data_IF_821696085193
#
_entry.id   IF_821696085193
#
_cell.length_a   1.000
_cell.length_b   1.000
_cell.length_c   1.000
_cell.angle_alpha   90.00
_cell.angle_beta   90.00
_cell.angle_gamma   90.00
#
_symmetry.space_group_name_H-M   'P 1'
#
loop_
_entity.id
_entity.type
_entity.pdbx_description
1 polymer ?
#
# COMPACT_ATOMS: atom_id res chain seq x y z
N UNK A 1 26.41 6.22 16.13
CA UNK A 1 25.35 5.08 16.47
C UNK A 1 24.28 5.61 16.81
N UNK A 2 23.57 5.85 16.09
CA UNK A 2 22.27 7.30 16.41
C UNK A 2 20.82 6.44 16.59
N UNK A 3 20.27 7.40 17.17
CA UNK A 3 18.96 7.31 18.20
C UNK A 3 17.77 6.41 16.99
N UNK A 4 17.87 6.69 15.68
CA UNK A 4 17.20 6.64 14.50
C UNK A 4 17.14 4.94 14.47
N UNK A 5 18.02 4.37 14.45
CA UNK A 5 18.45 2.52 14.65
C UNK A 5 17.41 2.11 15.35
N UNK A 6 17.29 2.72 16.97
CA UNK A 6 16.71 2.14 17.78
C UNK A 6 15.06 2.05 17.45
N UNK A 7 14.51 3.27 16.78
CA UNK A 7 13.44 3.46 16.63
C UNK A 7 12.72 2.38 15.60
N UNK A 8 13.78 2.55 14.69
CA UNK A 8 13.64 1.57 13.01
C UNK A 8 13.21 -0.17 13.76
N UNK A 9 14.25 -0.79 14.33
CA UNK A 9 14.21 -1.77 15.03
C UNK A 9 13.01 -2.13 15.73
N UNK A 10 12.57 -1.22 16.75
CA UNK A 10 10.67 -1.15 17.28
C UNK A 10 9.93 -1.42 16.97
N UNK A 11 10.30 -0.51 15.72
CA UNK A 11 8.87 -0.55 15.06
C UNK A 11 8.75 -1.87 13.78
N UNK A 12 9.52 -2.38 13.47
CA UNK A 12 10.02 -4.15 12.79
C UNK A 12 9.53 -4.91 13.89
N UNK A 13 10.03 -4.55 14.51
CA UNK A 13 9.26 -5.99 16.00
C UNK A 13 8.19 -5.69 16.25
N UNK A 14 7.63 -4.57 16.55
CA UNK A 14 6.44 -3.95 16.81
C UNK A 14 5.23 -4.90 15.75
N UNK A 15 5.67 -5.08 14.46
CA UNK A 15 4.63 -5.30 12.81
C UNK A 15 5.13 -6.84 12.90
N UNK A 16 6.07 -7.58 13.06
CA UNK A 16 6.21 -8.87 13.02
C UNK A 16 5.58 -9.46 14.47
N UNK A 17 5.68 -9.34 15.22
CA UNK A 17 4.79 -9.34 16.68
C UNK A 17 3.37 -9.02 16.13
N UNK A 18 2.81 -8.21 15.68
CA UNK A 18 1.36 -8.04 15.48
C UNK A 18 1.25 -9.18 14.48
N UNK A 19 1.73 -8.88 13.29
CA UNK A 19 1.56 -10.62 12.11
C UNK A 19 1.63 -12.04 13.06
N UNK A 20 2.60 -12.27 13.99
CA UNK A 20 2.64 -13.17 14.99
C UNK A 20 1.59 -13.89 15.90
N UNK A 21 0.96 -12.33 16.43
CA UNK A 21 0.06 -12.45 17.14
C UNK A 21 -1.34 -12.45 16.12
N UNK A 22 -1.62 -12.12 14.71
CA UNK A 22 -2.48 -12.43 14.21
C UNK A 22 -2.52 -13.93 13.94
N UNK A 23 -1.93 -14.05 13.13
CA UNK A 23 -1.95 -15.74 12.96
C UNK A 23 -2.21 -16.99 14.08
N UNK A 24 -1.78 -16.21 15.06
CA UNK A 24 -1.75 -17.00 16.84
C UNK A 24 -3.19 -16.66 17.40
N UNK A 25 -4.23 -16.17 16.70
CA UNK A 25 -5.45 -15.86 16.48
C UNK A 25 -6.13 -17.22 17.29
N UNK A 26 -6.15 -17.93 15.92
CA UNK A 26 -6.56 -19.33 15.33
C UNK A 26 -6.60 -20.01 16.78
N UNK A 27 -7.46 -20.85 17.43
CA UNK A 27 -7.14 -21.39 18.55
C UNK A 27 -6.16 -23.26 18.11
N UNK A 28 -6.10 -22.88 17.01
CA UNK A 28 -5.42 -24.25 16.29
C UNK A 28 -4.64 -23.45 15.52
N UNK A 29 -3.52 -22.89 14.92
CA UNK A 29 -2.54 -22.89 13.57
C UNK A 29 -2.46 -23.69 12.34
N UNK A 30 -3.64 -23.44 11.48
CA UNK A 30 -3.55 -24.20 10.68
C UNK A 30 -1.94 -24.92 9.48
N UNK A 31 -1.74 -25.56 8.77
CA UNK A 31 -0.56 -26.15 8.13
C UNK A 31 0.54 -24.65 7.41
N UNK A 32 -0.86 -23.44 6.30
CA UNK A 32 -0.68 -22.45 5.81
C UNK A 32 -0.04 -21.68 7.13
N UNK A 33 -0.40 -21.57 8.37
CA UNK A 33 -0.09 -20.13 9.00
C UNK A 33 1.13 -20.41 9.76
N UNK A 34 1.83 -21.22 9.63
CA UNK A 34 2.73 -22.22 10.28
C UNK A 34 3.74 -22.09 9.66
N UNK A 35 4.02 -22.11 8.23
CA UNK A 35 4.81 -22.27 7.01
C UNK A 35 4.62 -20.29 6.80
N UNK A 36 3.55 -19.59 6.89
CA UNK A 36 3.53 -18.66 7.10
C UNK A 36 4.75 -17.66 8.29
N UNK A 37 4.18 -18.03 9.38
CA UNK A 37 4.88 -17.70 10.68
C UNK A 37 6.26 -18.18 10.61
N UNK A 38 6.53 -19.31 10.14
CA UNK A 38 8.01 -19.64 10.20
C UNK A 38 8.85 -18.74 9.07
N UNK A 39 8.45 -18.87 7.76
CA UNK A 39 8.94 -17.86 6.75
C UNK A 39 9.11 -16.07 7.45
N UNK A 40 8.24 -15.70 7.69
CA UNK A 40 8.12 -14.25 8.11
C UNK A 40 9.35 -14.44 9.51
N UNK A 41 9.31 -15.01 10.80
CA UNK A 41 10.24 -14.69 11.35
C UNK A 41 11.92 -15.12 10.76
N UNK A 42 12.33 -15.98 9.72
CA UNK A 42 13.82 -16.27 9.19
C UNK A 42 13.53 -15.05 8.49
N UNK A 43 12.50 -14.27 7.54
CA UNK A 43 12.89 -12.73 7.00
C UNK A 43 13.59 -11.86 7.99
N UNK A 44 12.72 -11.93 9.16
CA UNK A 44 12.87 -10.79 10.09
C UNK A 44 14.22 -10.54 10.83
N UNK A 45 14.75 -12.43 11.43
CA UNK A 45 16.34 -12.72 11.39
C UNK A 45 17.45 -12.59 10.57
N UNK A 46 17.29 -12.67 9.47
CA UNK A 46 18.68 -12.97 8.01
C UNK A 46 18.08 -12.12 6.90
N UNK A 47 16.88 -12.07 6.91
CA UNK A 47 16.69 -11.30 5.58
C UNK A 47 16.31 -12.55 4.28
N UNK A 48 16.22 -12.00 3.32
CA UNK A 48 16.39 -13.10 1.96
C UNK A 48 17.04 -14.16 2.29
N UNK A 49 18.05 -14.51 2.59
CA UNK A 49 18.91 -15.06 2.60
C UNK A 49 19.24 -16.40 3.87
N UNK A 50 18.31 -15.92 4.41
CA UNK A 50 18.16 -17.13 5.88
C UNK A 50 16.90 -18.34 5.09
N UNK A 51 16.02 -17.38 4.35
CA UNK A 51 14.43 -18.10 3.42
C UNK A 51 15.26 -19.54 2.69
N UNK A 52 14.99 -20.54 2.65
CA UNK A 52 15.32 -21.52 1.92
C UNK A 52 14.09 -22.60 2.41
N UNK A 53 13.55 -23.21 1.67
CA UNK A 53 12.52 -24.44 2.19
C UNK A 53 13.19 -25.61 3.10
N UNK A 54 14.42 -25.72 2.92
CA UNK A 54 14.91 -26.64 3.87
C UNK A 54 14.74 -25.74 5.41
N UNK A 55 15.11 -24.55 5.50
CA UNK A 55 15.47 -23.38 7.04
C UNK A 55 13.57 -23.67 7.46
N UNK A 56 12.57 -22.96 6.21
CA UNK A 56 11.20 -23.03 6.52
C UNK A 56 10.61 -24.38 7.53
N UNK A 57 11.28 -25.74 6.52
CA UNK A 57 10.73 -27.14 6.63
C UNK A 57 10.97 -27.28 8.48
N UNK A 58 12.58 -27.11 8.63
CA UNK A 58 12.47 -27.19 10.33
C UNK A 58 12.00 -26.29 10.59
N UNK A 59 11.58 -24.62 10.61
CA UNK A 59 10.87 -24.03 11.51
C UNK A 59 9.58 -24.33 11.88
N UNK A 60 8.82 -24.63 10.44
CA UNK A 60 7.73 -24.99 10.83
C UNK A 60 7.65 -26.35 11.24
N UNK A 61 8.19 -27.21 11.33
CA UNK A 61 7.89 -28.49 11.67
C UNK A 61 6.82 -29.25 10.74
N UNK A 62 7.27 -29.63 8.80
CA UNK A 62 6.40 -29.89 8.20
C UNK A 62 7.75 -30.19 7.22
N UNK A 63 7.19 -31.27 6.37
CA UNK A 63 7.55 -31.71 5.28
C UNK A 63 8.42 -30.86 4.25
N UNK A 64 9.09 -30.54 3.21
CA UNK A 64 9.09 -29.49 2.42
C UNK A 64 8.41 -30.15 1.06
N UNK A 65 7.96 -31.10 0.60
CA UNK A 65 6.63 -31.04 -0.51
C UNK A 65 5.71 -30.75 0.31
N UNK A 66 5.29 -30.36 1.13
CA UNK A 66 3.73 -30.00 1.98
C UNK A 66 3.98 -28.03 1.72
N UNK A 67 5.42 -27.43 1.68
CA UNK A 67 5.51 -25.91 1.10
C UNK A 67 4.57 -25.63 0.06
N UNK A 68 5.74 -26.85 -1.56
CA UNK A 68 5.18 -26.42 -2.92
C UNK A 68 3.77 -27.31 -3.06
N UNK A 69 3.04 -27.92 -2.25
CA UNK A 69 1.57 -27.87 -2.77
C UNK A 69 0.98 -26.56 -2.09
N UNK A 70 1.21 -26.63 -1.05
CA UNK A 70 0.50 -24.92 -0.40
C UNK A 70 0.86 -23.61 -1.29
N UNK A 71 1.50 -23.37 -0.91
CA UNK A 71 1.92 -22.37 -2.24
C UNK A 71 2.47 -22.28 -3.69
N UNK A 72 2.59 -23.49 -4.18
CA UNK A 72 3.54 -24.07 -5.81
C UNK A 72 4.86 -23.61 -5.68
N UNK A 73 5.65 -22.66 -5.09
CA UNK A 73 7.18 -22.38 -5.52
C UNK A 73 7.35 -21.67 -3.99
N UNK A 74 8.77 -21.47 -3.58
CA UNK A 74 9.25 -20.71 -2.47
C UNK A 74 8.97 -19.50 -2.80
N UNK A 75 8.70 -18.83 -4.13
CA UNK A 75 8.24 -17.02 -4.30
C UNK A 75 6.91 -17.14 -4.04
N UNK A 76 5.98 -17.87 -4.24
CA UNK A 76 4.67 -17.58 -3.90
C UNK A 76 4.48 -17.88 -2.50
N UNK A 77 5.46 -18.36 -1.82
CA UNK A 77 5.06 -18.85 -0.20
C UNK A 77 6.10 -16.67 0.10
N UNK A 78 6.86 -16.87 -0.29
CA UNK A 78 7.60 -15.17 -0.24
C UNK A 78 6.75 -13.91 -0.35
N UNK A 79 6.18 -14.29 -1.57
CA UNK A 79 4.46 -13.03 -1.54
C UNK A 79 3.31 -13.17 -0.92
N UNK A 80 2.97 -14.36 -0.45
CA UNK A 80 2.17 -14.32 0.43
C UNK A 80 2.37 -14.10 1.70
N UNK A 81 3.70 -14.43 2.36
CA UNK A 81 3.96 -13.60 3.64
C UNK A 81 4.46 -12.32 3.83
N UNK A 82 4.97 -11.75 2.73
CA UNK A 82 4.95 -10.34 2.42
C UNK A 82 3.82 -9.68 2.46
N UNK A 83 2.66 -10.22 1.30
CA UNK A 83 1.31 -9.68 1.75
C UNK A 83 0.06 -9.90 3.21
N UNK A 84 0.73 -11.10 3.61
CA UNK A 84 0.51 -11.04 5.25
C UNK A 84 1.14 -10.04 6.16
N UNK A 85 2.20 -9.50 6.03
CA UNK A 85 2.67 -8.60 7.23
C UNK A 85 2.07 -7.26 6.78
N UNK A 86 2.14 -7.28 5.22
CA UNK A 86 1.34 -6.03 4.59
C UNK A 86 0.14 -5.87 5.00
N UNK A 87 -0.66 -6.47 4.93
CA UNK A 87 -2.14 -6.45 5.57
C UNK A 87 -2.60 -6.60 6.64
N UNK A 88 -1.61 -7.06 7.84
CA UNK A 88 -1.81 -6.55 9.18
C UNK A 88 -0.92 -5.16 9.88
N UNK A 89 -0.17 -4.61 9.21
CA UNK A 89 0.05 -3.70 9.35
C UNK A 89 -0.83 -2.11 8.91
N UNK A 90 -1.57 -3.05 7.74
CA UNK A 90 -2.97 -2.07 7.05
C UNK A 90 -3.74 -2.17 8.00
N UNK A 91 -4.08 -3.08 8.75
CA UNK A 91 -5.20 -3.40 9.67
C UNK A 91 -5.01 -2.43 11.25
N UNK A 92 -3.90 -2.66 11.11
CA UNK A 92 -2.83 -1.67 12.44
C UNK A 92 -3.62 -0.05 12.22
N UNK A 93 -3.33 0.24 10.81
CA UNK A 93 -3.56 2.09 10.28
C UNK A 93 -5.20 1.86 10.17
N UNK A 94 -6.25 1.18 9.69
CA UNK A 94 -7.27 1.94 9.42
C UNK A 94 -8.19 1.57 10.56
N UNK A 95 -7.41 0.83 11.67
CA UNK A 95 -7.55 0.98 13.51
C UNK A 95 -7.58 2.75 13.82
N UNK A 96 -7.10 3.17 13.19
CA UNK A 96 -6.58 4.81 13.67
C UNK A 96 -8.32 5.85 13.18
N UNK A 97 -8.42 6.62 13.70
CA UNK A 97 -9.63 7.30 13.45
C UNK A 97 -8.75 8.32 12.25
N UNK A 98 -10.03 8.08 11.38
CA UNK A 98 -9.37 8.44 9.91
C UNK A 98 -9.41 10.30 10.22
N UNK A 99 -8.39 10.71 9.56
CA UNK A 99 -8.26 12.32 9.24
C UNK A 99 -9.88 12.60 8.43
N UNK A 100 -10.43 13.77 9.10
CA UNK A 100 -11.59 14.57 8.35
C UNK A 100 -11.51 15.12 6.95
N UNK A 101 -10.11 15.75 6.67
CA UNK A 101 -9.71 16.14 5.39
C UNK A 101 -9.67 15.03 4.36
N UNK A 102 -10.01 15.00 3.05
CA UNK A 102 -9.31 14.00 2.56
C UNK A 102 -8.37 13.91 1.93
N UNK A 103 -7.34 15.22 2.01
CA UNK A 103 -6.08 15.13 1.60
C UNK A 103 -5.47 14.59 2.65
N UNK A 104 -5.79 15.35 4.00
CA UNK A 104 -4.61 14.64 5.02
C UNK A 104 -5.30 12.78 5.05
N UNK A 105 -5.87 12.15 4.72
CA UNK A 105 -6.47 11.13 5.00
C UNK A 105 -5.07 10.33 3.91
N UNK A 106 -4.93 11.34 2.65
CA UNK A 106 -4.01 10.68 1.30
C UNK A 106 -2.59 11.03 2.34
N UNK A 107 -2.54 11.65 2.83
CA UNK A 107 -1.04 12.24 3.67
C UNK A 107 -0.83 11.08 4.32
N UNK A 108 -1.48 10.95 5.32
CA UNK A 108 -1.48 9.71 5.92
C UNK A 108 -1.16 8.03 5.52
N UNK A 109 -1.77 8.02 4.34
CA UNK A 109 -1.31 7.12 3.20
C UNK A 109 -0.26 6.76 3.56
N UNK A 110 0.46 7.77 2.55
CA UNK A 110 1.61 8.06 2.43
C UNK A 110 2.48 7.82 3.18
N UNK A 111 2.22 8.54 4.28
CA UNK A 111 3.25 8.46 5.55
C UNK A 111 2.97 7.10 5.91
N UNK A 112 2.11 5.89 5.69
CA UNK A 112 2.25 4.63 6.21
C UNK A 112 2.35 3.77 5.71
N UNK A 113 2.52 4.33 3.99
CA UNK A 113 3.35 3.38 2.88
C UNK A 113 4.98 3.77 3.37
N UNK A 114 5.53 4.43 3.33
CA UNK A 114 6.84 4.95 3.35
C UNK A 114 7.60 4.31 4.80
N UNK A 115 6.68 4.53 6.16
CA UNK A 115 7.20 4.00 7.65
C UNK A 115 7.00 2.51 7.15
N UNK A 116 6.05 1.70 6.65
CA UNK A 116 5.75 0.88 6.45
C UNK A 116 7.18 0.08 5.56
N UNK A 117 8.05 0.63 4.78
CA UNK A 117 9.11 0.46 3.95
C UNK A 117 10.11 0.42 4.29
N UNK A 118 10.29 1.91 5.73
CA UNK A 118 11.72 1.62 6.52
C UNK A 118 11.21 1.03 7.66
N UNK A 119 10.47 0.21 8.44
CA UNK A 119 10.48 -0.85 9.01
C UNK A 119 10.59 -2.13 8.90
N UNK A 120 9.87 -2.24 7.25
CA UNK A 120 10.02 -3.43 6.69
C UNK A 120 11.26 -3.47 5.31
N UNK A 121 12.35 -3.50 5.24
CA UNK A 121 13.46 -3.59 3.85
C UNK A 121 13.14 -4.21 3.23
N UNK A 122 13.50 -5.41 4.11
CA UNK A 122 13.42 -6.75 3.11
C UNK A 122 11.82 -7.30 2.49
N UNK A 123 11.28 -6.76 3.07
CA UNK A 123 10.13 -7.05 2.80
C UNK A 123 9.13 -6.22 2.25
N UNK A 124 9.53 -5.10 1.95
CA UNK A 124 9.47 -3.88 1.05
C UNK A 124 9.83 -4.42 -0.33
N UNK A 125 11.21 -4.90 -0.12
CA UNK A 125 12.02 -5.43 -1.75
C UNK A 125 10.96 -6.61 -2.20
N UNK A 126 11.19 -7.61 -1.58
CA UNK A 126 10.02 -8.27 -2.13
C UNK A 126 8.49 -8.35 -2.82
N UNK A 127 7.90 -6.95 -2.16
CA UNK A 127 6.97 -6.51 -2.56
C UNK A 127 6.47 -5.65 -3.91
N UNK A 128 8.05 -4.89 -3.83
CA UNK A 128 7.80 -3.64 -4.87
C UNK A 128 8.94 -3.77 -5.95
N UNK A 129 9.90 -4.87 -5.42
CA UNK A 129 11.22 -4.60 -6.49
C UNK A 129 11.72 -6.00 -6.97
N UNK A 130 11.61 -7.50 -6.09
CA UNK A 130 11.83 -8.68 -7.35
C UNK A 130 10.69 -8.98 -8.39
N UNK A 131 9.47 -8.17 -8.56
CA UNK A 131 9.35 -8.59 -9.55
C UNK A 131 9.16 -8.03 -10.99
N UNK A 132 9.16 -9.02 -12.36
CA UNK A 132 8.82 -8.20 -13.82
C UNK A 132 7.69 -8.81 -14.05
N UNK A 133 6.82 -7.92 -14.37
CA UNK A 133 5.78 -8.23 -15.09
C UNK A 133 4.71 -8.45 -14.69
N UNK A 134 4.46 -8.85 -13.50
CA UNK A 134 2.78 -9.32 -12.75
C UNK A 134 3.34 -8.81 -10.84
N UNK A 135 2.42 -8.06 -11.13
CA UNK A 135 2.55 -7.60 -9.40
C UNK A 135 1.86 -8.48 -8.43
N UNK A 136 2.86 -8.12 -7.61
CA UNK A 136 2.45 -8.56 -6.23
C UNK A 136 1.10 -8.91 -5.37
N UNK A 137 0.70 -9.34 -4.69
CA UNK A 137 -0.48 -9.41 -3.39
C UNK A 137 -0.36 -8.43 -2.77
N UNK A 138 1.05 -7.90 -2.11
CA UNK A 138 1.74 -6.79 -1.44
C UNK A 138 1.19 -5.77 -2.11
N UNK A 139 1.55 -5.78 -3.30
CA UNK A 139 2.15 -4.50 -3.99
C UNK A 139 0.54 -4.17 -4.43
N UNK A 140 -0.59 -4.77 -4.89
CA UNK A 140 -1.90 -4.81 -5.10
C UNK A 140 -2.49 -4.22 -3.72
N UNK A 141 -2.22 -4.75 -2.98
CA UNK A 141 -2.80 -4.02 -1.50
C UNK A 141 -2.28 -2.40 -1.11
N UNK A 142 -1.43 -2.27 -1.48
CA UNK A 142 -0.58 -1.14 -1.86
C UNK A 142 -0.98 0.17 -1.96
N UNK A 143 -1.71 -0.84 -3.21
CA UNK A 143 -1.99 0.21 -4.29
C UNK A 143 -3.02 0.89 -3.89
N UNK A 144 -4.34 -0.08 -3.76
CA UNK A 144 -5.64 -0.53 -3.18
C UNK A 144 -5.60 0.97 -2.53
N UNK A 145 -4.99 0.58 -1.10
CA UNK A 145 -5.22 1.72 -0.04
C UNK A 145 -4.65 3.37 -0.65
N UNK A 146 -4.10 3.21 -1.64
CA UNK A 146 -3.15 4.87 -2.17
C UNK A 146 -4.73 5.17 -3.44
N UNK A 147 -5.28 3.98 -4.01
CA UNK A 147 -5.91 4.74 -4.73
C UNK A 147 -7.62 4.76 -4.01
N UNK A 148 -7.83 4.07 -2.94
CA UNK A 148 -8.95 4.34 -2.29
C UNK A 148 -8.74 6.17 -1.54
N UNK A 149 -7.62 6.32 -1.01
CA UNK A 149 -7.85 7.53 -0.30
C UNK A 149 -7.53 8.48 -1.64
N UNK A 150 -6.77 8.44 -2.71
CA UNK A 150 -6.99 9.41 -3.59
C UNK A 150 -8.38 9.57 -4.14
N UNK A 151 -9.16 8.16 -4.62
CA UNK A 151 -10.65 8.29 -4.80
C UNK A 151 -11.54 9.41 -4.01
N UNK A 152 -11.09 9.32 -2.47
CA UNK A 152 -11.93 10.06 -1.35
C UNK A 152 -11.67 11.53 -1.38
N UNK A 153 -10.36 11.91 -1.89
CA UNK A 153 -10.16 13.41 -2.43
C UNK A 153 -11.04 13.48 -3.54
N UNK A 154 -11.12 12.55 -4.58
CA UNK A 154 -11.64 13.14 -5.37
C UNK A 154 -13.19 13.24 -5.39
N UNK A 155 -14.19 12.20 -4.34
CA UNK A 155 -15.60 12.51 -4.40
C UNK A 155 -15.91 13.95 -3.52
N UNK A 156 -14.29 14.13 -2.63
CA UNK A 156 -14.66 15.68 -2.21
C UNK A 156 -14.24 16.84 -3.45
N UNK A 157 -14.03 16.76 -5.03
CA UNK A 157 -14.44 18.02 -5.76
C UNK A 157 -13.08 18.21 -5.38
N UNK A 158 -12.19 17.31 -4.82
CA UNK A 158 -10.72 18.41 -4.78
C UNK A 158 -9.61 17.81 -5.28
N UNK A 159 -9.79 16.84 -6.33
CA UNK A 159 -8.76 15.99 -7.70
C UNK A 159 -8.84 16.67 -8.64
N UNK A 160 -7.70 17.06 -9.34
CA UNK A 160 -7.36 17.96 -10.62
C UNK A 160 -6.99 16.83 -11.79
N UNK A 161 -6.85 15.74 -11.61
CA UNK A 161 -6.61 15.13 -12.71
C UNK A 161 -7.62 13.59 -12.27
N UNK A 162 -7.41 12.36 -13.23
CA UNK A 162 -7.99 10.86 -13.57
C UNK A 162 -7.64 10.79 -11.94
N UNK A 163 -8.94 9.59 -11.04
CA UNK A 163 -8.35 9.05 -10.24
C UNK A 163 -6.97 7.84 -9.91
N UNK A 164 -7.02 6.92 -11.28
CA UNK A 164 -6.32 6.23 -11.82
C UNK A 164 -4.86 6.68 -12.11
N UNK A 165 -4.85 7.53 -12.55
CA UNK A 165 -3.37 8.52 -12.91
C UNK A 165 -2.96 9.43 -11.76
N UNK A 166 -3.80 9.89 -10.97
CA UNK A 166 -3.23 9.77 -9.62
C UNK A 166 -3.11 9.34 -8.24
N UNK A 167 -3.48 7.93 -8.68
CA UNK A 167 -3.18 7.00 -8.13
C UNK A 167 -1.81 6.25 -8.45
N UNK A 168 -1.21 6.15 -9.53
CA UNK A 168 -0.31 6.20 -10.18
C UNK A 168 1.13 6.70 -9.88
N UNK A 169 0.67 8.16 -10.09
CA UNK A 169 1.42 8.86 -9.64
C UNK A 169 2.33 9.19 -7.84
N UNK A 170 1.17 9.14 -7.44
CA UNK A 170 1.45 9.09 -5.32
C UNK A 170 2.16 7.81 -5.61
N UNK A 171 1.61 6.63 -5.78
CA UNK A 171 2.83 5.37 -5.51
C UNK A 171 3.89 5.67 -6.08
N UNK A 172 4.09 5.78 -7.36
CA UNK A 172 5.41 5.76 -8.21
C UNK A 172 6.64 6.79 -7.30
N UNK A 173 5.97 8.36 -6.70
CA UNK A 173 6.63 9.05 -5.65
C UNK A 173 6.60 8.22 -4.59
N UNK A 174 5.58 7.85 -3.77
CA UNK A 174 6.20 7.32 -2.92
C UNK A 174 7.01 5.96 -2.25
N UNK A 175 6.88 5.29 -3.51
CA UNK A 175 7.84 4.40 -4.04
C UNK A 175 9.36 4.76 -3.72
N UNK A 176 9.73 5.54 -5.29
CA UNK A 176 10.93 5.89 -5.24
C UNK A 176 11.11 6.70 -3.83
N UNK A 177 10.73 7.56 -3.37
CA UNK A 177 11.08 8.22 -1.91
C UNK A 177 11.67 6.90 -1.01
N UNK A 178 10.17 6.08 -1.09
CA UNK A 178 11.03 5.08 0.12
C UNK A 178 12.29 4.22 -0.16
N UNK A 179 12.25 3.81 -1.37
CA UNK A 179 13.74 3.23 -1.96
C UNK A 179 15.04 4.44 -1.17
N UNK A 180 14.56 5.91 -1.48
CA UNK A 180 15.73 6.47 -1.47
C UNK A 180 16.01 6.92 -0.34
N UNK A 181 14.95 6.63 0.70
CA UNK A 181 15.60 6.90 1.98
C UNK A 181 16.13 5.80 2.77
N UNK A 182 15.77 4.15 1.92
CA UNK A 182 16.80 3.24 2.84
C UNK A 182 17.85 3.12 2.31
N UNK A 183 18.52 3.49 1.13
CA UNK A 183 19.86 4.07 1.24
C UNK A 183 20.27 5.47 1.38
N UNK A 184 19.72 6.53 1.79
CA UNK A 184 19.92 8.21 1.63
C UNK A 184 19.11 8.38 3.02
N UNK A 185 19.21 7.97 4.19
CA UNK A 185 18.34 8.89 5.09
C UNK A 185 18.39 10.63 5.37
N UNK A 186 16.80 10.66 5.21
CA UNK A 186 16.87 11.95 5.39
C UNK A 186 15.73 12.71 5.72
N UNK A 187 15.14 13.08 7.02
CA UNK A 187 14.27 13.30 7.83
C UNK A 187 12.86 14.12 7.13
N UNK A 188 13.39 14.79 6.09
CA UNK A 188 12.48 15.73 5.55
C UNK A 188 12.19 15.69 4.19
N UNK A 189 13.05 14.28 3.34
CA UNK A 189 12.81 13.88 1.96
C UNK A 189 11.36 13.37 1.85
N UNK A 190 10.34 12.73 2.85
CA UNK A 190 9.23 12.06 2.89
C UNK A 190 7.93 13.52 2.90
N UNK A 191 8.35 13.79 3.59
CA UNK A 191 7.23 15.29 3.27
C UNK A 191 7.28 16.25 2.34
N UNK A 192 8.85 16.71 2.21
CA UNK A 192 8.85 17.53 0.52
C UNK A 192 8.27 16.68 -0.56
N UNK A 193 8.55 15.53 -0.72
CA UNK A 193 8.56 14.80 -1.56
C UNK A 193 6.32 14.32 -2.14
N UNK A 194 6.16 14.08 -0.34
CA UNK A 194 4.80 14.78 -0.85
C UNK A 194 4.11 15.22 -1.05
N UNK A 195 4.37 16.75 -0.44
CA UNK A 195 3.69 17.87 -0.51
C UNK A 195 3.98 18.24 -2.11
N UNK A 196 5.08 18.29 -2.47
CA UNK A 196 5.08 18.35 -3.99
C UNK A 196 4.82 17.68 -4.59
N UNK A 197 3.85 16.53 -4.71
CA UNK A 197 2.85 15.51 -5.62
C UNK A 197 1.95 15.90 -4.87
N UNK A 198 1.29 16.14 -4.03
CA UNK A 198 -0.13 16.48 -3.46
C UNK A 198 -0.26 17.96 -4.03
N UNK A 199 0.39 18.84 -4.34
CA UNK A 199 0.03 19.98 -4.49
C UNK A 199 0.00 20.37 -6.23
N UNK A 200 0.24 19.14 -6.76
CA UNK A 200 -0.02 19.26 -8.19
C UNK A 200 -1.36 18.45 -8.16
N UNK A 201 -1.72 17.30 -8.03
CA UNK A 201 -2.80 16.88 -7.92
C UNK A 201 -4.11 16.79 -6.95
N UNK A 202 -3.84 17.76 -6.30
CA UNK A 202 -5.30 18.37 -5.39
C UNK A 202 -5.46 19.72 -5.75
N UNK A 203 -6.70 20.50 -5.54
CA UNK A 203 -6.53 21.89 -4.93
C UNK A 203 -7.03 22.40 -3.64
N UNK A 204 -6.10 23.52 -3.32
CA UNK A 204 -6.46 24.40 -1.88
C UNK A 204 -7.63 25.43 -2.63
N UNK A 205 -8.67 25.26 -1.20
CA UNK A 205 -10.04 25.94 -1.91
C UNK A 205 -9.80 27.63 -2.05
N UNK A 206 -8.68 27.84 -2.16
CA UNK A 206 -7.55 29.50 -2.81
C UNK A 206 -6.76 28.78 -3.28
N UNK A 207 -7.06 29.69 -4.76
CA UNK A 207 -6.12 29.55 -6.28
C UNK A 207 -6.91 29.66 -7.62
N UNK A 208 -6.24 31.02 -8.34
CA UNK A 208 -7.12 31.10 -9.69
C UNK A 208 -6.50 30.82 -10.85
N UNK A 209 -6.94 30.27 -11.20
CA UNK A 209 -7.46 30.44 -13.10
C UNK A 209 -8.28 29.63 -13.43
N UNK A 210 -9.38 30.51 -14.48
CA UNK A 210 -10.80 29.82 -14.37
C UNK A 210 -11.23 28.98 -13.60
N UNK A 211 -12.19 29.51 -12.43
CA UNK A 211 -12.57 29.05 -10.92
C UNK A 211 -13.65 27.68 -12.08
N UNK A 212 -14.55 28.64 -13.13
CA UNK A 212 -15.68 27.27 -14.11
C UNK A 212 -15.04 26.03 -14.23
N UNK A 213 -13.90 26.45 -15.42
CA UNK A 213 -13.29 25.23 -15.43
C UNK A 213 -12.58 24.23 -14.67
N UNK A 214 -12.11 25.01 -13.49
CA UNK A 214 -11.60 24.15 -12.35
C UNK A 214 -12.63 23.15 -11.51
N UNK A 215 -14.00 23.83 -11.54
CA UNK A 215 -14.78 23.46 -11.14
C UNK A 215 -15.78 22.43 -12.06
N UNK A 216 -15.49 22.71 -13.15
CA UNK A 216 -16.43 21.58 -13.96
C UNK A 216 -14.94 20.34 -14.16
N UNK A 217 -13.81 20.56 -14.44
CA UNK A 217 -12.90 18.97 -13.59
C UNK A 217 -13.11 18.81 -12.77
N UNK A 218 -12.84 19.10 -11.31
CA UNK A 218 -13.33 18.48 -10.14
C UNK A 218 -14.84 17.78 -10.01
N UNK A 219 -16.14 18.29 -10.77
CA UNK A 219 -17.39 17.61 -10.81
C UNK A 219 -17.06 16.55 -11.55
N UNK A 220 -16.64 16.58 -12.59
CA UNK A 220 -16.28 15.34 -13.24
C UNK A 220 -15.72 14.09 -12.77
N UNK A 221 -14.60 14.29 -12.21
CA UNK A 221 -13.88 13.73 -11.43
C UNK A 221 -14.14 12.93 -10.44
N UNK A 222 -15.10 13.56 -9.74
CA UNK A 222 -15.81 13.19 -8.76
C UNK A 222 -17.09 12.51 -8.66
N UNK A 223 -17.98 12.67 -10.05
CA UNK A 223 -18.77 12.49 -10.42
C UNK A 223 -18.16 10.88 -10.92
N UNK A 224 -17.28 10.98 -11.65
CA UNK A 224 -16.76 9.50 -11.55
C UNK A 224 -16.39 8.61 -11.06
N UNK A 225 -15.91 9.07 -10.11
CA UNK A 225 -15.49 8.12 -8.91
C UNK A 225 -16.38 7.38 -8.17
N UNK A 226 -17.65 8.16 -7.74
CA UNK A 226 -19.00 7.82 -7.31
C UNK A 226 -19.75 7.20 -8.03
N UNK A 227 -19.22 6.80 -9.69
CA UNK A 227 -20.61 5.78 -10.67
C UNK A 227 -20.59 4.78 -9.77
N UNK A 228 -19.30 3.88 -9.88
CA UNK A 228 -19.87 2.41 -9.99
C UNK A 228 -20.69 1.83 -8.33
N UNK A 229 -20.97 3.32 -7.48
CA UNK A 229 -21.94 3.12 -6.44
C UNK A 229 -23.47 3.99 -6.88
N UNK A 230 -23.70 4.00 -7.91
CA UNK A 230 -24.77 4.92 -8.54
C UNK A 230 -25.62 3.26 -8.84
N UNK A 231 -26.73 2.99 -8.20
CA UNK A 231 -27.32 1.15 -8.46
C UNK A 231 -28.24 2.38 -9.20
N UNK A 232 -28.98 3.55 -9.59
CA UNK A 232 -29.81 4.13 -10.37
C UNK A 232 -29.30 4.21 -11.97
N UNK A 233 -28.17 4.07 -12.28
CA UNK A 233 -27.97 3.53 -14.04
C UNK A 233 -27.64 2.43 -14.01
N UNK A 234 -27.96 1.78 -15.38
CA UNK A 234 -28.00 0.67 -16.05
C UNK A 234 -26.21 0.45 -16.37
N UNK A 235 -26.26 -1.00 -16.49
CA UNK A 235 -24.73 -0.93 -16.77
C UNK A 235 -24.07 0.18 -18.33
N UNK A 236 -25.08 0.16 -19.02
CA UNK A 236 -25.09 1.17 -20.74
C UNK A 236 -24.91 2.37 -19.82
N UNK A 237 -25.75 3.18 -19.54
CA UNK A 237 -25.63 4.28 -18.88
C UNK A 237 -24.32 4.73 -18.23
N UNK A 238 -23.89 4.24 -17.08
CA UNK A 238 -22.56 3.98 -16.66
C UNK A 238 -21.27 4.11 -17.50
N UNK A 239 -21.25 3.09 -18.17
CA UNK A 239 -20.36 3.30 -19.31
C UNK A 239 -20.41 4.51 -20.30
N UNK A 240 -21.52 4.50 -20.82
CA UNK A 240 -21.38 6.36 -21.69
C UNK A 240 -20.78 7.57 -20.75
N UNK A 241 -21.46 7.53 -19.36
CA UNK A 241 -21.41 8.34 -18.12
C UNK A 241 -19.78 8.58 -18.29
N UNK A 242 -19.36 7.13 -17.94
CA UNK A 242 -18.13 7.23 -17.17
C UNK A 242 -17.08 7.88 -18.79
N UNK A 243 -17.45 7.60 -20.18
CA UNK A 243 -16.86 8.36 -21.27
C UNK A 243 -16.77 9.78 -21.67
N UNK A 244 -18.04 10.05 -21.23
CA UNK A 244 -18.12 11.57 -21.51
C UNK A 244 -17.06 12.34 -19.87
N UNK A 245 -17.60 11.89 -18.65
CA UNK A 245 -16.52 12.14 -17.46
C UNK A 245 -15.33 12.08 -17.55
N UNK A 246 -14.53 11.12 -18.60
CA UNK A 246 -13.35 11.27 -18.87
C UNK A 246 -12.87 12.24 -19.79
N UNK A 247 -13.85 12.41 -20.84
CA UNK A 247 -13.77 13.70 -21.51
C UNK A 247 -13.80 15.11 -21.10
N UNK A 248 -14.47 15.45 -20.21
CA UNK A 248 -14.60 17.04 -19.45
C UNK A 248 -13.08 16.24 -18.17
N UNK A 249 -12.84 15.58 -18.01
CA UNK A 249 -11.33 15.99 -16.93
C UNK A 249 -10.07 15.77 -17.79
N UNK A 250 -10.46 16.25 -19.01
CA UNK A 250 -8.77 15.93 -19.81
C UNK A 250 -8.81 17.83 -19.94
#
# INVERSE_FOLDING_TARGET
>A
MTVNGRRRGSAAQAANKAVLALLAVTETPTTRDRILTATVELLAEGGRDAVSTRAISAAAKIQVPTIYRTFGDLRGLLDSAAATVFASALADYEQGEPPTDPVDALRAAWDHHVAFGLAQPHLYALIFTERTGEESEGARLARGVLTSAVRTVAEAGRLTVEVERAGRLVQSAALGCTLTLLVHPDDELSVRSREAVLSTLTTSEVGPADPAARATIAHAVALRAALPGLDVLSAGERALLDEWLLRLAR
#
